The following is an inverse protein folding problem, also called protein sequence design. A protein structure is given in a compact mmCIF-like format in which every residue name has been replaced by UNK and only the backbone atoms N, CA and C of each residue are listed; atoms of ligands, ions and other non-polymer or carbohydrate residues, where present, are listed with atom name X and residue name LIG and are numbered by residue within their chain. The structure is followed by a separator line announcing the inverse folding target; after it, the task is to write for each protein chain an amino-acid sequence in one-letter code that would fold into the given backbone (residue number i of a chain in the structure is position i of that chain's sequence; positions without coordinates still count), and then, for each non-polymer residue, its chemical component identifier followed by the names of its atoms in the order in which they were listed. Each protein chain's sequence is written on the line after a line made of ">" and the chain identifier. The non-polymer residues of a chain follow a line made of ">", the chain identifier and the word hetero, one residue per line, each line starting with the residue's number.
data_IF_265733460557
#
_entry.id   IF_265733460557
#
_cell.length_a   1.000
_cell.length_b   1.000
_cell.length_c   1.000
_cell.angle_alpha   90.00
_cell.angle_beta   90.00
_cell.angle_gamma   90.00
#
_symmetry.space_group_name_H-M   'P 1'
#
loop_
_entity.id
_entity.type
_entity.pdbx_description
1 polymer ?
#
# COMPACT_ATOMS: atom_id res chain seq x y z
N UNK A 1 -20.75 13.24 -28.17
CA UNK A 1 -21.38 13.93 -27.00
C UNK A 1 -21.63 12.93 -26.49
N UNK A 2 -21.13 12.52 -25.32
CA UNK A 2 -20.84 11.67 -24.58
C UNK A 2 -21.28 12.74 -23.10
N UNK A 3 -22.71 12.09 -22.34
CA UNK A 3 -23.04 12.36 -21.63
C UNK A 3 -22.12 12.13 -20.21
N UNK A 4 -21.88 13.10 -19.62
CA UNK A 4 -21.35 13.25 -18.12
C UNK A 4 -22.60 12.68 -17.36
N UNK A 5 -22.32 11.69 -16.83
CA UNK A 5 -23.24 11.29 -15.59
C UNK A 5 -22.94 12.20 -14.05
N UNK A 6 -24.01 12.25 -13.05
CA UNK A 6 -23.66 13.75 -12.36
C UNK A 6 -22.33 13.02 -11.83
N UNK A 7 -21.47 14.02 -11.22
CA UNK A 7 -20.45 14.21 -10.41
C UNK A 7 -21.35 13.89 -8.57
N UNK A 8 -21.17 12.51 -8.32
CA UNK A 8 -21.38 13.23 -6.73
C UNK A 8 -20.51 14.34 -5.76
N UNK A 9 -21.92 14.81 -5.47
CA UNK A 9 -21.58 16.35 -4.63
C UNK A 9 -20.58 15.65 -3.69
N UNK A 10 -18.89 15.97 -3.54
CA UNK A 10 -18.67 16.11 -2.97
C UNK A 10 -18.51 16.53 -1.26
N UNK A 11 -19.08 15.39 -0.41
CA UNK A 11 -19.82 15.59 0.75
C UNK A 11 -18.37 15.68 1.79
N UNK A 12 -18.23 16.95 2.07
CA UNK A 12 -16.61 17.00 3.26
C UNK A 12 -16.75 15.75 3.99
N UNK A 13 -15.57 15.73 4.04
CA UNK A 13 -15.75 14.37 5.48
C UNK A 13 -15.59 15.43 6.40
N UNK A 14 -16.93 14.86 7.59
CA UNK A 14 -16.56 15.64 8.89
C UNK A 14 -15.72 15.70 9.46
N UNK A 15 -15.19 16.55 10.17
CA UNK A 15 -14.11 16.94 11.06
C UNK A 15 -14.31 16.82 12.56
N UNK A 16 -13.73 15.91 13.54
CA UNK A 16 -13.95 16.34 15.16
C UNK A 16 -13.07 16.72 15.57
N UNK A 17 -13.11 17.98 16.46
CA UNK A 17 -11.76 18.29 17.03
C UNK A 17 -11.59 18.08 18.54
N UNK A 18 -11.24 16.85 18.50
CA UNK A 18 -10.75 15.47 19.12
C UNK A 18 -9.72 15.42 19.04
N UNK A 19 -8.95 14.37 20.42
CA UNK A 19 -7.85 13.93 19.91
C UNK A 19 -7.79 12.22 20.62
N UNK A 20 -7.58 11.28 19.43
CA UNK A 20 -7.03 9.87 20.70
C UNK A 20 -5.93 9.81 21.48
N UNK A 21 -6.30 9.57 22.80
CA UNK A 21 -4.97 9.74 23.97
C UNK A 21 -5.11 8.23 24.04
N UNK A 22 -3.55 7.38 24.20
CA UNK A 22 -2.99 6.06 24.06
C UNK A 22 -3.45 6.13 25.85
N UNK A 23 -2.88 6.93 26.22
CA UNK A 23 -2.99 6.58 27.87
C UNK A 23 -4.56 6.66 28.58
N UNK A 24 -5.73 7.11 27.99
CA UNK A 24 -7.15 7.20 28.34
C UNK A 24 -7.97 6.61 27.19
N UNK A 25 -7.47 5.57 26.30
CA UNK A 25 -7.84 5.08 25.09
C UNK A 25 -9.77 4.71 25.26
N UNK A 26 -9.90 3.91 26.39
CA UNK A 26 -11.38 3.92 26.61
C UNK A 26 -12.19 5.16 26.37
N UNK A 27 -11.78 6.51 27.65
CA UNK A 27 -12.35 7.67 27.62
C UNK A 27 -12.14 8.51 26.12
N UNK A 28 -10.79 8.37 25.60
CA UNK A 28 -10.88 9.71 24.70
C UNK A 28 -11.88 8.58 23.30
N UNK A 29 -11.85 7.59 23.06
CA UNK A 29 -12.83 6.94 22.16
C UNK A 29 -13.77 6.74 22.52
N UNK A 30 -14.38 6.86 23.44
CA UNK A 30 -15.87 7.04 23.32
C UNK A 30 -16.10 8.32 23.29
N UNK A 31 -15.30 9.36 23.18
CA UNK A 31 -15.85 10.82 23.23
C UNK A 31 -15.75 11.30 21.87
N UNK A 32 -14.76 10.44 20.99
CA UNK A 32 -14.81 10.46 19.40
C UNK A 32 -16.00 9.83 18.76
N UNK A 33 -16.73 8.93 19.37
CA UNK A 33 -17.49 7.99 19.21
C UNK A 33 -19.20 8.81 19.44
N UNK A 34 -19.29 9.33 20.59
CA UNK A 34 -20.34 10.01 20.94
C UNK A 34 -20.65 11.16 19.82
N UNK A 35 -19.46 12.10 19.57
CA UNK A 35 -19.21 13.02 18.79
C UNK A 35 -19.46 12.61 17.81
N UNK A 36 -19.28 11.54 16.80
CA UNK A 36 -20.20 10.99 15.27
C UNK A 36 -21.06 10.59 15.62
N UNK A 37 -21.53 9.72 16.30
CA UNK A 37 -23.11 9.09 17.17
C UNK A 37 -23.30 9.60 18.32
N UNK A 38 -24.07 10.70 18.38
CA UNK A 38 -24.78 11.24 19.71
C UNK A 38 -25.76 10.36 20.59
N UNK A 39 -26.42 9.76 19.50
CA UNK A 39 -27.75 8.92 19.85
C UNK A 39 -27.17 7.56 20.44
N UNK A 40 -26.06 7.11 20.19
CA UNK A 40 -25.18 5.81 20.85
C UNK A 40 -24.73 6.02 22.68
N UNK A 41 -25.34 7.02 22.92
CA UNK A 41 -25.09 7.19 24.36
C UNK A 41 -26.36 6.63 25.29
N UNK A 42 -27.52 6.49 24.59
CA UNK A 42 -28.76 5.98 24.88
C UNK A 42 -29.43 4.82 24.78
N UNK A 43 -29.03 4.69 23.55
CA UNK A 43 -29.29 3.75 22.32
C UNK A 43 -28.36 2.46 22.56
N UNK A 44 -28.39 1.43 23.47
CA UNK A 44 -27.61 -0.25 23.32
C UNK A 44 -26.50 0.30 24.39
N UNK A 45 -25.32 -0.70 23.93
CA UNK A 45 -24.12 -0.86 24.63
C UNK A 45 -23.02 -0.69 24.02
N UNK A 46 -22.12 0.41 24.04
CA UNK A 46 -21.15 0.57 23.30
C UNK A 46 -19.76 -0.51 23.80
N UNK A 47 -19.46 -1.01 23.34
CA UNK A 47 -17.95 -1.84 23.32
C UNK A 47 -16.79 -1.45 22.15
N UNK A 48 -15.41 -1.43 23.19
CA UNK A 48 -14.38 -1.49 22.08
C UNK A 48 -13.72 -2.74 22.06
N UNK A 49 -13.25 -2.78 21.03
CA UNK A 49 -12.51 -4.08 20.58
C UNK A 49 -11.18 -3.51 20.23
N UNK A 50 -9.98 -4.39 20.68
CA UNK A 50 -8.68 -3.62 20.50
C UNK A 50 -8.10 -5.02 19.08
N UNK A 51 -8.06 -4.72 18.12
CA UNK A 51 -6.95 -5.15 16.97
C UNK A 51 -5.34 -4.96 17.40
N UNK A 52 -4.86 -5.68 17.57
CA UNK A 52 -2.99 -6.01 17.53
C UNK A 52 -2.52 -6.40 16.76
N UNK A 53 -2.83 -7.11 15.17
CA UNK A 53 -2.05 -6.82 14.31
C UNK A 53 -1.41 -6.05 13.73
N UNK A 54 -2.28 -4.44 13.78
CA UNK A 54 -1.68 -3.25 13.26
C UNK A 54 -0.09 -3.00 13.76
N UNK A 55 0.67 -2.82 13.66
CA UNK A 55 2.39 -2.27 13.95
C UNK A 55 2.36 -0.79 14.28
N UNK A 56 1.95 0.18 13.79
CA UNK A 56 2.41 1.74 13.55
C UNK A 56 1.12 2.37 14.15
N UNK A 57 0.10 1.87 14.08
CA UNK A 57 -1.42 2.71 14.25
C UNK A 57 -2.38 1.57 15.32
N UNK A 58 -2.56 2.35 16.48
CA UNK A 58 -3.90 1.84 16.99
C UNK A 58 -5.41 1.62 16.73
N UNK A 59 -6.05 0.64 16.47
CA UNK A 59 -6.95 0.54 16.04
C UNK A 59 -8.03 -0.54 16.80
N UNK A 60 -9.54 0.28 16.93
CA UNK A 60 -10.16 -0.06 17.97
C UNK A 60 -11.38 -0.44 16.95
N UNK A 61 -12.06 -1.64 16.84
CA UNK A 61 -13.33 -1.36 16.20
C UNK A 61 -14.38 -1.16 17.67
N UNK A 62 -15.21 -0.58 17.03
CA UNK A 62 -16.30 0.22 18.17
C UNK A 62 -17.78 -0.29 17.73
N UNK A 63 -17.95 -1.07 18.35
CA UNK A 63 -20.10 -1.72 17.94
C UNK A 63 -21.02 -1.19 19.24
N UNK A 64 -22.19 -1.06 18.81
CA UNK A 64 -23.15 -0.65 19.36
C UNK A 64 -24.29 -1.92 19.74
N UNK A 65 -23.88 -2.32 20.72
CA UNK A 65 -24.97 -3.54 21.19
C UNK A 65 -26.61 -3.17 21.80
N UNK A 66 -27.04 -3.37 20.76
CA UNK A 66 -28.73 -3.29 21.00
C UNK A 66 -29.19 -4.42 21.10
N UNK A 67 -30.28 -4.68 22.32
CA UNK A 67 -31.33 -5.71 22.35
C UNK A 67 -31.82 -6.23 20.59
N UNK A 68 -31.66 -7.60 19.69
CA UNK A 68 -32.72 -7.80 19.32
C UNK A 68 -31.96 -8.04 18.07
N UNK A 69 -30.85 -6.87 17.63
CA UNK A 69 -29.56 -7.38 16.40
C UNK A 69 -29.16 -8.27 16.47
N UNK A 70 -28.97 -8.72 15.55
CA UNK A 70 -27.68 -10.29 15.06
C UNK A 70 -26.61 -9.61 14.48
N UNK A 71 -24.93 -10.36 15.26
CA UNK A 71 -24.06 -10.21 15.21
C UNK A 71 -23.83 -9.54 13.94
N UNK A 72 -24.73 -9.97 12.67
CA UNK A 72 -24.20 -9.15 11.64
C UNK A 72 -24.55 -7.77 11.08
N UNK A 73 -25.84 -7.66 11.90
CA UNK A 73 -26.25 -6.13 12.09
C UNK A 73 -25.33 -5.10 12.91
N UNK A 74 -25.30 -5.74 13.90
CA UNK A 74 -23.81 -5.24 14.96
C UNK A 74 -22.93 -4.55 13.94
N UNK A 75 -22.27 -5.53 13.02
CA UNK A 75 -21.14 -5.37 12.77
C UNK A 75 -21.40 -4.46 11.08
N UNK A 76 -22.14 -4.57 10.48
CA UNK A 76 -22.50 -3.74 9.81
C UNK A 76 -22.76 -2.08 9.92
N UNK A 77 -22.96 -1.90 11.38
CA UNK A 77 -22.77 -0.81 12.08
C UNK A 77 -22.04 -0.14 12.65
N UNK A 78 -20.88 -1.29 12.88
CA UNK A 78 -19.66 -1.11 13.45
C UNK A 78 -18.65 -0.03 12.74
N UNK A 79 -17.81 1.13 13.75
CA UNK A 79 -16.95 1.43 13.42
C UNK A 79 -15.72 1.35 13.62
N UNK A 80 -14.85 1.57 12.84
CA UNK A 80 -13.39 1.49 13.39
C UNK A 80 -12.55 2.86 13.30
N UNK A 81 -12.11 3.11 14.54
CA UNK A 81 -10.93 4.19 14.95
C UNK A 81 -9.62 3.22 14.97
N UNK A 82 -9.04 4.43 13.98
CA UNK A 82 -7.56 4.61 13.37
C UNK A 82 -7.02 5.46 14.21
N UNK A 83 -5.96 5.27 14.90
CA UNK A 83 -4.99 6.85 15.40
C UNK A 83 -3.79 6.15 14.96
N UNK A 84 -3.15 7.87 14.95
CA UNK A 84 -2.04 7.43 14.44
C UNK A 84 -0.71 7.18 15.57
N UNK A 85 -0.02 5.99 15.08
CA UNK A 85 1.25 6.01 15.95
C UNK A 85 2.26 7.14 16.45
N UNK A 86 2.71 7.88 17.15
CA UNK A 86 3.98 8.46 17.53
C UNK A 86 4.88 8.14 16.60
N UNK A 87 5.66 9.17 15.76
CA UNK A 87 6.58 9.25 15.46
C UNK A 87 6.97 8.52 13.81
N UNK A 88 5.92 8.15 13.63
CA UNK A 88 5.03 7.41 12.09
C UNK A 88 5.30 8.34 10.85
N UNK A 89 5.04 9.89 11.11
CA UNK A 89 5.09 10.83 9.95
C UNK A 89 6.20 11.53 9.43
N UNK A 90 7.56 10.93 10.10
CA UNK A 90 8.73 10.71 8.55
C UNK A 90 8.78 10.02 7.13
N UNK A 91 7.88 9.09 7.69
CA UNK A 91 7.49 7.86 6.53
C UNK A 91 6.05 8.14 5.66
N UNK A 92 5.21 8.41 6.82
CA UNK A 92 3.84 7.91 6.37
C UNK A 92 3.39 9.31 6.41
N UNK A 93 2.66 9.66 5.08
CA UNK A 93 1.90 11.23 4.66
C UNK A 93 0.53 10.83 4.96
N UNK A 94 0.22 11.51 6.19
CA UNK A 94 -1.42 11.41 6.64
C UNK A 94 -2.64 11.71 6.01
N UNK A 95 -1.98 13.01 5.43
CA UNK A 95 -2.63 13.55 4.86
C UNK A 95 -2.64 13.06 3.67
N UNK A 96 -2.15 12.30 3.03
CA UNK A 96 -2.20 11.54 1.78
C UNK A 96 -2.82 10.01 2.12
N UNK A 97 -2.76 9.55 2.94
CA UNK A 97 -3.32 8.60 3.35
C UNK A 97 -4.96 8.57 3.22
N UNK A 98 -5.34 9.85 4.05
CA UNK A 98 -6.69 10.21 3.86
C UNK A 98 -7.36 10.67 2.80
N UNK A 99 -6.51 11.35 1.81
CA UNK A 99 -6.77 12.01 0.78
C UNK A 99 -6.75 10.20 -0.37
N UNK A 100 -6.10 9.24 -0.19
CA UNK A 100 -6.16 8.28 -1.04
C UNK A 100 -7.65 7.39 -0.58
N UNK A 101 -7.47 7.40 0.96
CA UNK A 101 -9.13 6.71 1.22
C UNK A 101 -10.35 7.22 0.94
N UNK A 102 -10.39 8.79 0.76
CA UNK A 102 -11.53 9.54 -0.04
C UNK A 102 -11.69 9.18 -1.34
N UNK A 103 -10.40 9.05 -1.88
CA UNK A 103 -10.72 9.22 -3.25
C UNK A 103 -11.20 7.28 -3.45
N UNK A 104 -10.11 6.39 -2.75
CA UNK A 104 -11.20 5.04 -2.98
C UNK A 104 -12.55 4.67 -2.33
N UNK A 105 -12.85 5.95 -1.43
CA UNK A 105 -14.45 5.44 -1.04
C UNK A 105 -15.30 5.98 -2.19
N UNK A 106 -15.12 6.77 -2.92
CA UNK A 106 -15.78 7.32 -4.01
C UNK A 106 -15.99 6.58 -5.48
N UNK A 107 -15.27 5.54 -5.25
CA UNK A 107 -15.24 4.01 -6.12
C UNK A 107 -15.81 3.32 -5.23
N UNK A 108 -16.36 2.82 -4.16
CA UNK A 108 -16.65 1.98 -3.28
C UNK A 108 -15.37 1.29 -3.06
N UNK A 109 -14.13 1.69 -3.06
CA UNK A 109 -13.22 0.36 -2.76
C UNK A 109 -12.23 0.46 -1.66
N UNK A 110 -13.08 1.53 -0.94
CA UNK A 110 -12.60 1.56 0.71
C UNK A 110 -14.26 1.59 1.20
N UNK A 111 -14.10 1.48 2.54
CA UNK A 111 -15.43 1.83 3.48
C UNK A 111 -15.58 2.95 3.63
N UNK A 112 -16.44 3.19 3.98
CA UNK A 112 -17.48 4.60 4.20
C UNK A 112 -16.34 5.23 5.02
N UNK A 113 -15.43 6.96 4.93
CA UNK A 113 -15.24 7.72 5.61
C UNK A 113 -15.87 8.42 6.39
N UNK A 114 -16.04 7.86 7.51
CA UNK A 114 -17.18 8.52 8.69
C UNK A 114 -16.89 9.96 9.51
N UNK A 115 -15.63 10.63 9.24
CA UNK A 115 -15.17 11.25 10.39
C UNK A 115 -13.70 11.33 10.52
N UNK A 116 -12.97 12.68 10.49
CA UNK A 116 -11.44 12.75 10.36
C UNK A 116 -11.26 13.19 12.05
N UNK A 117 -10.00 13.09 13.08
CA UNK A 117 -9.82 14.03 14.00
C UNK A 117 -8.32 14.24 13.98
N UNK A 118 -7.86 14.55 15.40
CA UNK A 118 -6.65 15.37 15.01
C UNK A 118 -5.34 14.60 14.77
N UNK A 119 -5.29 13.76 15.27
CA UNK A 119 -4.67 12.47 15.59
C UNK A 119 -5.26 11.48 14.40
N UNK A 120 -5.99 11.27 13.67
CA UNK A 120 -6.61 9.79 13.03
C UNK A 120 -8.01 10.32 12.41
N UNK A 121 -8.68 8.87 12.23
CA UNK A 121 -10.02 8.84 11.61
C UNK A 121 -11.12 7.74 11.96
N UNK A 122 -12.23 7.83 11.51
CA UNK A 122 -13.37 7.17 11.98
C UNK A 122 -14.00 6.64 10.23
N UNK A 123 -14.02 5.51 10.35
CA UNK A 123 -14.32 5.16 8.82
C UNK A 123 -15.36 3.13 9.38
N UNK A 124 -16.31 2.75 8.58
CA UNK A 124 -16.51 1.54 8.58
C UNK A 124 -15.72 0.33 8.59
N UNK A 125 -16.17 -0.48 9.55
CA UNK A 125 -15.74 -1.54 9.54
C UNK A 125 -15.74 -2.46 8.46
N UNK A 126 -15.04 -3.55 8.11
CA UNK A 126 -15.23 -4.12 6.65
C UNK A 126 -15.18 -5.66 7.87
N UNK A 127 -16.04 -6.22 7.02
CA UNK A 127 -16.28 -8.00 7.31
C UNK A 127 -15.23 -8.84 6.83
N UNK A 128 -14.60 -9.60 7.52
CA UNK A 128 -14.23 -10.61 7.18
C UNK A 128 -12.74 -11.40 7.89
N UNK A 129 -12.05 -11.76 7.30
CA UNK A 129 -10.69 -12.36 7.79
C UNK A 129 -9.70 -11.72 7.56
N UNK A 130 -8.66 -11.20 7.90
CA UNK A 130 -7.87 -11.08 7.78
C UNK A 130 -6.71 -12.01 7.18
N UNK A 131 -6.33 -11.90 5.66
CA UNK A 131 -5.26 -13.24 5.29
C UNK A 131 -4.03 -13.27 6.00
N UNK A 132 -3.73 -14.34 5.80
CA UNK A 132 -2.21 -14.59 5.95
C UNK A 132 -1.47 -15.34 4.59
N UNK A 133 0.06 -15.54 4.80
CA UNK A 133 0.65 -15.56 3.61
C UNK A 133 0.36 -16.98 2.86
N UNK A 134 -0.17 -18.12 4.04
CA UNK A 134 -1.14 -18.97 3.41
C UNK A 134 -2.12 -18.48 2.36
N UNK A 135 -2.82 -18.16 2.84
CA UNK A 135 -4.35 -17.70 2.12
C UNK A 135 -3.97 -17.07 0.65
N UNK A 136 -2.79 -16.33 0.58
CA UNK A 136 -2.43 -15.82 -0.86
C UNK A 136 -2.39 -17.09 -1.51
N UNK A 137 -1.70 -18.02 -1.54
CA UNK A 137 -1.51 -19.54 -2.66
C UNK A 137 -3.33 -20.11 -3.05
N UNK A 138 -4.19 -19.77 -2.50
CA UNK A 138 -5.11 -20.49 -2.58
C UNK A 138 -5.90 -19.75 -3.96
N UNK A 139 -6.11 -20.49 -4.49
CA UNK A 139 -6.66 -20.57 -5.97
C UNK A 139 -7.79 -19.42 -5.61
N UNK A 140 -8.56 -20.25 -5.14
CA UNK A 140 -10.05 -19.06 -5.08
C UNK A 140 -9.80 -17.36 -4.62
N UNK A 141 -8.78 -17.32 -3.34
CA UNK A 141 -8.33 -15.85 -3.15
C UNK A 141 -7.18 -15.64 -4.13
N UNK A 142 -6.36 -16.08 -4.64
CA UNK A 142 -5.64 -14.99 -5.60
C UNK A 142 -6.63 -14.49 -6.56
N UNK A 143 -7.37 -15.58 -7.22
CA UNK A 143 -8.13 -14.85 -8.35
C UNK A 143 -8.60 -13.69 -7.59
N UNK A 144 -9.39 -14.06 -6.34
CA UNK A 144 -10.04 -12.50 -5.63
C UNK A 144 -9.56 -11.89 -6.05
N UNK A 145 -8.02 -11.66 -5.36
CA UNK A 145 -7.01 -10.62 -5.29
C UNK A 145 -6.65 -10.13 -6.68
N UNK A 146 -6.86 -10.97 -7.64
CA UNK A 146 -6.14 -10.48 -8.76
C UNK A 146 -7.42 -9.62 -9.77
N UNK A 147 -9.35 -10.18 -9.66
CA UNK A 147 -10.09 -9.51 -9.76
C UNK A 147 -10.05 -7.75 -9.21
N UNK A 148 -9.84 -7.95 -7.79
CA UNK A 148 -10.15 -6.38 -6.97
C UNK A 148 -8.50 -5.54 -7.40
N UNK A 149 -7.21 -5.64 -7.72
CA UNK A 149 -6.77 -5.03 -8.16
C UNK A 149 -6.62 -4.50 -9.21
N UNK A 150 -7.11 -5.17 -10.39
CA UNK A 150 -7.71 -4.57 -11.59
C UNK A 150 -8.45 -3.54 -11.63
N UNK A 151 -9.35 -3.70 -10.70
CA UNK A 151 -10.90 -2.93 -10.57
C UNK A 151 -9.94 -1.88 -9.73
N UNK A 152 -9.09 -1.75 -9.17
CA UNK A 152 -8.44 -1.12 -8.91
C UNK A 152 -7.95 0.09 -9.94
N UNK A 153 -6.58 -0.17 -10.58
CA UNK A 153 -5.82 -0.01 -11.33
C UNK A 153 -7.03 0.36 -12.90
N UNK A 154 -7.94 0.05 -13.39
CA UNK A 154 -9.00 0.55 -13.64
C UNK A 154 -9.95 1.46 -13.98
N UNK A 155 -10.64 1.95 -12.81
CA UNK A 155 -11.67 2.59 -12.70
C UNK A 155 -10.69 3.78 -11.68
N UNK A 156 -9.98 3.77 -11.09
CA UNK A 156 -9.72 5.15 -10.29
C UNK A 156 -8.16 5.81 -10.70
N UNK A 157 -8.57 6.96 -10.81
CA UNK A 157 -7.52 8.00 -11.77
C UNK A 157 -6.29 8.45 -10.88
N UNK A 158 -5.04 8.08 -11.36
CA UNK A 158 -3.78 9.11 -10.72
C UNK A 158 -3.79 10.05 -10.62
N UNK A 159 -4.35 11.02 -9.59
CA UNK A 159 -4.68 12.27 -9.65
C UNK A 159 -3.44 12.97 -9.32
N UNK A 160 -2.66 14.07 -10.10
CA UNK A 160 -1.84 14.95 -9.28
C UNK A 160 -1.91 15.83 -8.20
N UNK A 161 -1.24 15.16 -7.00
CA UNK A 161 -1.60 16.28 -6.47
C UNK A 161 -1.25 17.84 -6.56
N UNK A 162 -2.56 18.51 -6.21
CA UNK A 162 -2.84 19.32 -5.95
C UNK A 162 -2.43 20.03 -4.47
N UNK A 163 -0.96 20.46 -4.24
CA UNK A 163 -0.58 20.52 -3.03
C UNK A 163 -0.66 22.07 -2.45
N UNK A 164 -1.61 22.66 -2.04
CA UNK A 164 -1.25 23.56 -0.88
C UNK A 164 0.11 23.62 -0.62
N UNK A 165 0.47 23.87 0.04
CA UNK A 165 2.10 24.40 0.92
C UNK A 165 1.49 23.97 1.92
N UNK A 166 1.53 22.90 2.87
CA UNK A 166 1.38 22.76 4.50
C UNK A 166 1.76 23.83 5.33
N UNK A 167 0.69 24.16 6.07
CA UNK A 167 0.77 24.98 7.10
C UNK A 167 1.56 25.23 8.29
N UNK A 168 1.75 24.04 8.92
CA UNK A 168 2.24 23.60 10.25
C UNK A 168 3.65 22.58 10.16
N UNK A 169 4.41 23.32 11.26
CA UNK A 169 6.27 22.12 11.12
C UNK A 169 5.83 21.29 12.32
N UNK A 170 5.89 20.07 11.75
CA UNK A 170 6.15 18.87 13.25
C UNK A 170 7.19 19.00 13.73
N UNK A 171 7.85 19.34 15.16
CA UNK A 171 9.42 19.52 15.65
C UNK A 171 9.58 18.21 15.81
N UNK A 172 10.15 17.85 14.92
CA UNK A 172 10.55 16.39 15.49
C UNK A 172 12.28 16.21 16.26
N UNK A 173 12.82 17.62 16.00
CA UNK A 173 14.10 17.40 16.62
C UNK A 173 14.73 18.27 18.45
N UNK A 174 13.59 18.49 19.17
CA UNK A 174 14.13 19.69 20.43
C UNK A 174 13.98 18.18 22.06
N UNK A 175 14.24 16.88 21.40
CA UNK A 175 14.60 15.91 22.80
C UNK A 175 15.68 14.76 22.24
N UNK A 176 16.03 15.14 21.42
CA UNK A 176 17.45 14.51 21.16
C UNK A 176 18.76 15.61 20.93
N UNK A 177 19.49 16.00 21.64
CA UNK A 177 20.24 16.62 21.73
C UNK A 177 21.53 15.70 20.83
N UNK A 178 20.74 16.28 19.16
CA UNK A 178 21.88 16.10 18.01
C UNK A 178 22.12 17.13 17.23
N UNK A 179 23.20 18.03 17.01
CA UNK A 179 23.41 18.92 16.08
C UNK A 179 23.05 18.39 14.86
N UNK A 180 21.62 18.73 14.20
CA UNK A 180 21.41 18.39 13.22
C UNK A 180 21.53 19.89 11.59
N UNK A 181 21.67 19.51 10.75
CA UNK A 181 20.92 20.33 9.33
C UNK A 181 20.06 19.00 8.54
N UNK A 182 18.77 18.62 9.67
CA UNK A 182 18.04 17.60 8.65
C UNK A 182 17.20 18.85 7.40
N UNK A 183 17.63 18.26 6.36
CA UNK A 183 17.10 19.49 4.98
C UNK A 183 15.73 19.33 5.26
N UNK A 184 15.19 20.68 5.63
CA UNK A 184 13.48 20.83 6.13
C UNK A 184 12.65 20.35 4.96
N UNK A 185 11.41 19.26 5.24
CA UNK A 185 10.56 19.27 4.02
C UNK A 185 9.81 20.68 3.59
N UNK A 186 10.79 21.84 3.74
CA UNK A 186 10.07 23.08 3.04
C UNK A 186 11.53 23.14 2.40
N UNK A 187 12.51 22.49 2.11
CA UNK A 187 13.49 22.74 0.76
C UNK A 187 12.94 23.24 -0.54
N UNK A 188 12.91 23.93 -1.47
CA UNK A 188 12.42 23.52 -2.56
C UNK A 188 12.86 23.50 -3.60
N UNK A 189 14.23 23.08 -3.55
CA UNK A 189 15.38 22.66 -4.49
C UNK A 189 15.27 20.61 -4.24
N UNK A 190 15.15 20.71 -2.53
CA UNK A 190 15.15 19.02 -2.63
C UNK A 190 13.43 19.04 -2.84
N UNK A 191 12.57 19.59 -2.77
CA UNK A 191 11.47 18.74 -3.22
C UNK A 191 11.00 19.26 -4.81
N UNK A 192 11.82 19.57 -5.78
CA UNK A 192 11.97 20.24 -6.98
C UNK A 192 12.90 18.60 -6.96
N UNK A 193 14.04 18.36 -6.74
CA UNK A 193 14.64 17.06 -7.36
C UNK A 193 14.01 15.66 -6.61
N UNK A 194 12.84 15.55 -5.71
CA UNK A 194 11.96 14.26 -5.76
C UNK A 194 11.11 14.32 -6.80
N UNK A 195 10.57 15.67 -7.18
CA UNK A 195 9.30 15.66 -8.08
C UNK A 195 9.89 15.32 -9.52
N UNK A 196 11.05 16.12 -9.95
CA UNK A 196 11.51 15.79 -10.84
C UNK A 196 12.32 14.15 -11.28
N UNK A 197 12.40 13.35 -10.04
CA UNK A 197 13.56 12.35 -10.14
C UNK A 197 12.81 11.35 -11.79
N UNK A 198 11.70 11.45 -11.96
CA UNK A 198 11.04 10.51 -12.92
C UNK A 198 10.49 11.24 -14.09
N UNK A 199 11.00 12.18 -14.77
CA UNK A 199 10.63 13.42 -15.78
C UNK A 199 9.14 13.06 -16.68
N UNK A 200 8.32 13.54 -16.40
CA UNK A 200 7.11 13.42 -17.86
C UNK A 200 5.90 12.64 -16.63
N UNK A 201 6.43 11.75 -15.69
CA UNK A 201 5.36 11.59 -14.56
C UNK A 201 5.21 12.21 -13.54
N UNK A 202 3.41 12.17 -13.18
CA UNK A 202 2.91 12.34 -11.85
C UNK A 202 3.62 12.84 -11.17
N UNK A 203 3.86 13.42 -9.81
CA UNK A 203 4.01 13.38 -8.29
C UNK A 203 2.91 13.79 -7.41
N UNK A 204 2.80 13.13 -6.57
CA UNK A 204 3.97 11.33 -6.39
C UNK A 204 3.84 10.54 -6.57
N UNK A 205 4.21 9.52 -7.34
CA UNK A 205 4.63 8.25 -7.89
C UNK A 205 5.49 7.47 -6.99
N UNK A 206 5.90 5.92 -7.47
CA UNK A 206 6.65 5.27 -6.99
C UNK A 206 8.16 5.45 -7.01
N UNK A 207 9.00 6.06 -7.70
CA UNK A 207 10.18 7.18 -8.30
C UNK A 207 10.50 7.94 -6.82
N UNK A 208 9.55 9.32 -6.66
CA UNK A 208 9.66 10.17 -6.27
C UNK A 208 9.36 9.67 -4.35
N UNK A 209 8.64 8.46 -4.51
CA UNK A 209 8.63 8.25 -2.98
C UNK A 209 9.86 7.07 -2.58
N UNK A 210 10.18 6.49 -3.49
CA UNK A 210 11.84 6.14 -3.34
C UNK A 210 12.78 7.00 -3.01
N UNK A 211 12.97 8.16 -3.79
CA UNK A 211 13.63 9.00 -3.89
C UNK A 211 13.61 10.04 -2.64
N UNK A 212 12.25 10.14 -2.03
CA UNK A 212 12.16 10.93 -0.86
C UNK A 212 12.61 9.99 0.14
N UNK A 213 12.36 8.53 0.09
CA UNK A 213 13.23 7.70 1.18
C UNK A 213 14.40 7.77 1.05
N UNK A 214 15.30 7.78 0.23
CA UNK A 214 17.01 7.46 -0.28
C UNK A 214 17.44 9.12 0.76
N UNK A 215 16.44 9.94 0.49
CA UNK A 215 17.30 11.19 0.85
C UNK A 215 16.93 11.33 2.62
N UNK A 216 15.89 10.87 3.09
CA UNK A 216 15.61 10.27 4.59
C UNK A 216 16.35 9.37 5.39
N UNK A 217 17.64 8.80 4.43
CA UNK A 217 18.50 7.83 5.21
C UNK A 217 19.61 8.48 5.70
N UNK A 218 20.13 8.29 6.87
CA UNK A 218 21.04 8.76 7.90
C UNK A 218 22.12 8.51 7.00
N UNK A 219 22.87 9.81 6.96
CA UNK A 219 24.41 10.26 6.48
C UNK A 219 25.49 10.38 7.82
N UNK A 220 25.41 10.25 8.79
CA UNK A 220 26.27 10.41 10.49
C UNK A 220 27.71 9.79 9.95
N UNK A 221 27.59 8.57 9.34
CA UNK A 221 28.99 7.99 8.99
C UNK A 221 29.28 7.97 7.23
N UNK A 222 30.73 7.65 7.49
CA UNK A 222 30.99 7.87 5.55
C UNK A 222 30.61 6.02 5.28
N UNK A 223 30.20 5.14 6.05
CA UNK A 223 29.35 4.15 5.82
C UNK A 223 27.86 4.17 5.21
N UNK A 224 27.45 4.98 6.40
CA UNK A 224 25.73 5.38 5.83
C UNK A 224 26.04 6.71 4.48
N UNK A 225 26.94 7.27 4.49
CA UNK A 225 27.00 8.43 2.71
C UNK A 225 26.90 7.31 1.71
N UNK A 226 27.83 6.24 2.41
CA UNK A 226 28.40 5.36 0.86
C UNK A 226 27.39 4.72 0.82
N UNK A 227 26.38 4.05 1.05
CA UNK A 227 25.21 3.47 1.06
C UNK A 227 24.31 4.13 0.59
N UNK A 228 23.58 5.63 1.19
CA UNK A 228 22.94 6.55 0.46
C UNK A 228 23.24 7.09 -1.01
N UNK A 229 24.28 7.24 -0.97
CA UNK A 229 25.05 7.38 -2.34
C UNK A 229 24.81 6.41 -3.33
N UNK A 230 25.40 5.25 -2.97
CA UNK A 230 24.96 3.88 -3.81
C UNK A 230 23.29 3.47 -4.10
N UNK A 231 22.41 4.10 -3.13
CA UNK A 231 21.05 3.81 -3.37
C UNK A 231 20.85 4.67 -4.65
N UNK A 232 21.16 5.66 -4.08
CA UNK A 232 20.98 7.44 -5.48
C UNK A 232 21.41 7.13 -6.68
N UNK A 233 22.63 6.30 -6.63
CA UNK A 233 22.71 6.11 -8.17
C UNK A 233 22.18 5.20 -8.84
N UNK A 234 21.66 3.81 -8.03
CA UNK A 234 20.97 2.68 -8.47
C UNK A 234 19.31 3.05 -8.70
N UNK A 235 18.86 4.06 -7.96
CA UNK A 235 17.94 4.61 -7.96
C UNK A 235 17.17 5.22 -9.84
N UNK A 236 18.74 6.22 -9.65
CA UNK A 236 19.10 6.92 -11.15
C UNK A 236 19.28 5.91 -12.11
N UNK A 237 19.62 4.92 -12.20
CA UNK A 237 19.81 3.62 -13.44
C UNK A 237 17.88 3.12 -12.92
N UNK A 238 17.43 2.45 -12.00
CA UNK A 238 16.24 1.95 -12.05
C UNK A 238 15.34 3.05 -12.96
N UNK A 239 15.26 4.40 -12.40
CA UNK A 239 14.41 5.36 -13.42
C UNK A 239 14.64 5.46 -14.80
N UNK A 240 15.93 5.25 -15.37
CA UNK A 240 16.31 5.22 -16.98
C UNK A 240 15.80 3.70 -17.14
N UNK A 241 16.22 2.82 -16.77
CA UNK A 241 15.65 1.21 -17.15
C UNK A 241 13.61 1.51 -17.17
N UNK A 242 13.23 1.63 -16.36
CA UNK A 242 12.34 1.64 -16.02
C UNK A 242 10.88 2.12 -15.68
N UNK A 243 10.75 3.95 -15.72
CA UNK A 243 9.77 4.53 -15.75
C UNK A 243 9.06 4.74 -16.98
N UNK A 244 9.72 4.98 -18.05
CA UNK A 244 8.98 5.01 -19.58
C UNK A 244 8.58 3.69 -20.00
N UNK A 245 8.37 2.66 -19.42
CA UNK A 245 8.44 1.20 -20.09
C UNK A 245 7.11 1.21 -20.15
N UNK A 246 6.18 0.85 -21.15
CA UNK A 246 4.89 0.47 -21.58
C UNK A 246 4.33 -0.47 -20.77
N UNK A 247 3.01 -0.33 -20.50
CA UNK A 247 2.28 -0.45 -19.23
C UNK A 247 0.71 -0.23 -19.32
N UNK A 248 0.35 -0.59 -18.09
CA UNK A 248 -1.46 -0.50 -18.23
C UNK A 248 -1.71 0.81 -17.63
N UNK A 249 -3.11 1.68 -17.85
CA UNK A 249 -3.16 2.62 -17.37
C UNK A 249 -2.53 4.15 -18.07
N UNK A 250 -2.43 5.63 -17.50
CA UNK A 250 -1.84 6.44 -18.49
C UNK A 250 -0.79 6.65 -17.99
N UNK A 251 -0.01 7.33 -19.34
CA UNK A 251 1.87 6.93 -18.65
C UNK A 251 1.85 6.28 -18.39
N UNK A 252 1.71 4.90 -18.26
CA UNK A 252 2.43 3.82 -18.01
C UNK A 252 1.71 3.23 -16.16
N UNK A 253 1.29 4.41 -15.75
CA UNK A 253 0.62 4.21 -14.52
C UNK A 253 -0.90 3.92 -14.10
N UNK A 254 -0.65 3.27 -13.15
CA UNK A 254 -2.19 2.99 -12.48
C UNK A 254 -2.15 3.52 -10.92
N UNK A 255 -3.47 3.96 -10.24
CA UNK A 255 -3.30 3.99 -8.92
C UNK A 255 -3.07 2.64 -8.07
N UNK A 256 -1.96 2.58 -7.85
CA UNK A 256 -1.34 1.55 -7.21
C UNK A 256 -1.60 1.48 -5.74
N UNK A 257 -2.03 0.05 -4.94
CA UNK A 257 -1.60 0.02 -3.35
C UNK A 257 0.09 0.14 -3.10
N UNK A 258 0.65 -0.37 -3.39
CA UNK A 258 2.33 -0.07 -3.57
C UNK A 258 2.54 -1.17 -2.11
N UNK A 259 1.83 -1.73 -1.51
CA UNK A 259 1.88 -2.87 -0.11
C UNK A 259 0.95 -3.52 0.11
N UNK A 260 0.35 -4.55 -1.52
CA UNK A 260 -0.31 -5.56 -1.03
C UNK A 260 -0.22 -7.09 -0.27
N UNK A 261 0.02 -6.48 0.62
CA UNK A 261 0.74 -7.53 1.74
C UNK A 261 -0.36 -8.39 2.17
N UNK A 262 -0.26 -9.60 2.68
CA UNK A 262 -1.39 -10.67 3.18
C UNK A 262 -2.36 -10.22 4.26
N UNK A 263 -1.61 -8.90 5.38
CA UNK A 263 -2.53 -8.35 6.33
C UNK A 263 -3.43 -7.28 5.93
N UNK A 264 -3.25 -6.97 4.46
CA UNK A 264 -3.82 -5.87 3.90
C UNK A 264 -5.20 -6.46 2.88
N UNK A 265 -5.24 -7.58 2.82
CA UNK A 265 -6.14 -8.21 2.31
C UNK A 265 -7.08 -9.10 3.18
N UNK A 266 -8.66 -8.34 3.07
CA UNK A 266 -9.63 -9.29 3.63
C UNK A 266 -10.77 -9.77 3.19
N UNK A 267 -10.39 -10.84 3.26
CA UNK A 267 -11.13 -11.96 2.82
C UNK A 267 -12.72 -12.04 3.30
N UNK A 268 -13.49 -11.87 2.60
CA UNK A 268 -15.19 -11.58 3.24
C UNK A 268 -15.75 -12.62 3.28
N UNK A 269 -17.11 -12.76 4.20
CA UNK A 269 -18.36 -13.91 4.46
C UNK A 269 -18.54 -14.34 2.60
N UNK A 270 -18.88 -15.35 2.86
CA UNK A 270 -19.53 -15.59 1.49
C UNK A 270 -21.06 -15.55 1.40
N UNK A 271 -21.28 -14.61 0.40
CA UNK A 271 -22.71 -14.06 -0.07
C UNK A 271 -23.39 -14.90 0.42
N UNK A 272 -24.80 -15.10 0.91
CA UNK A 272 -26.18 -16.02 1.36
C UNK A 272 -26.24 -16.50 -0.02
N UNK A 273 -26.40 -15.02 -1.39
CA UNK A 273 -26.80 -15.34 -2.56
C UNK A 273 -25.71 -16.33 -3.60
N UNK A 274 -26.42 -17.57 -3.66
CA UNK A 274 -25.71 -18.56 -4.85
C UNK A 274 -25.52 -18.42 -6.09
N UNK A 275 -25.97 -17.08 -6.58
CA UNK A 275 -25.14 -16.58 -7.68
C UNK A 275 -24.41 -15.50 -8.04
N UNK A 276 -23.93 -15.12 -6.67
CA UNK A 276 -22.36 -14.69 -6.46
C UNK A 276 -21.07 -15.58 -6.69
N UNK A 277 -20.45 -15.05 -7.77
CA UNK A 277 -19.31 -16.29 -8.15
C UNK A 277 -18.33 -15.78 -7.33
N UNK A 278 -17.74 -16.85 -6.63
CA UNK A 278 -16.40 -17.16 -6.03
C UNK A 278 -16.11 -16.05 -4.31
N UNK A 279 -15.28 -16.42 -4.13
CA UNK A 279 -14.43 -15.43 -2.67
C UNK A 279 -14.21 -13.95 -3.08
N UNK A 280 -14.93 -13.19 -2.35
CA UNK A 280 -14.59 -11.83 -2.01
C UNK A 280 -13.74 -10.93 -0.90
N UNK A 281 -12.85 -10.18 -1.61
CA UNK A 281 -11.80 -9.82 -0.82
C UNK A 281 -11.93 -7.80 -0.69
N UNK A 282 -11.60 -7.18 0.08
CA UNK A 282 -11.37 -6.15 0.44
C UNK A 282 -10.01 -5.51 0.91
N UNK A 283 -9.40 -4.48 0.06
CA UNK A 283 -8.05 -4.42 0.33
C UNK A 283 -8.37 -2.87 1.67
N UNK A 284 -7.38 -3.19 2.16
CA UNK A 284 -7.10 -2.16 3.40
C UNK A 284 -5.74 -1.29 3.63
N UNK A 285 -5.54 -0.51 4.00
CA UNK A 285 -4.11 0.73 4.46
C UNK A 285 -3.55 1.14 3.18
N UNK A 286 -4.39 1.94 3.02
CA UNK A 286 -3.83 2.66 1.87
C UNK A 286 -2.72 3.74 1.61
N UNK A 287 -1.95 3.73 2.76
CA UNK A 287 -0.80 4.76 2.83
C UNK A 287 0.29 5.01 1.85
N UNK A 288 0.53 3.99 1.64
CA UNK A 288 1.52 3.66 0.46
C UNK A 288 1.29 4.13 -1.32
N UNK A 289 -0.07 4.02 -1.12
CA UNK A 289 -1.07 4.01 -2.32
C UNK A 289 -0.46 4.86 -3.27
N UNK A 290 0.09 5.45 -4.59
CA UNK A 290 0.36 6.18 -5.19
C UNK A 290 0.88 5.46 -6.65
N UNK A 291 0.47 6.31 -7.77
CA UNK A 291 0.77 6.00 -9.08
C UNK A 291 2.32 5.40 -9.68
N UNK A 292 1.83 4.05 -10.21
CA UNK A 292 2.66 3.46 -10.15
C UNK A 292 2.61 2.15 -11.39
N UNK A 293 3.60 1.94 -11.86
CA UNK A 293 3.56 0.63 -13.17
C UNK A 293 3.16 -0.47 -11.86
N UNK A 294 2.05 -1.27 -13.22
CA UNK A 294 0.96 -2.11 -12.70
C UNK A 294 1.82 -3.52 -12.27
N UNK A 295 2.90 -2.87 -12.98
CA UNK A 295 4.12 -4.59 -12.94
C UNK A 295 4.77 -4.56 -11.94
N UNK A 296 4.98 -3.22 -11.48
CA UNK A 296 5.70 -3.21 -9.75
C UNK A 296 4.80 -3.18 -8.75
N UNK A 297 3.10 -3.53 -8.80
CA UNK A 297 2.26 -3.34 -7.87
C UNK A 297 1.73 -4.97 -7.86
N UNK A 298 1.98 -5.17 -8.86
CA UNK A 298 1.75 -7.52 -9.14
C UNK A 298 2.75 -7.81 -8.65
N UNK A 299 4.46 -7.59 -9.01
CA UNK A 299 5.48 -7.99 -8.33
C UNK A 299 5.99 -7.83 -7.14
N UNK A 300 5.28 -6.54 -6.50
CA UNK A 300 5.51 -6.24 -5.14
C UNK A 300 4.17 -7.28 -4.28
N UNK A 301 3.00 -7.60 -4.49
CA UNK A 301 2.28 -8.81 -4.28
C UNK A 301 2.77 -9.97 -4.09
N UNK A 302 3.29 -10.35 -5.62
CA UNK A 302 3.99 -11.85 -5.47
C UNK A 302 5.39 -11.95 -4.52
N UNK A 303 5.66 -11.25 -4.39
CA UNK A 303 6.88 -11.27 -3.54
C UNK A 303 6.59 -11.37 -1.71
N UNK A 304 5.25 -10.98 -1.45
CA UNK A 304 4.51 -10.84 -0.11
C UNK A 304 4.29 -12.39 -0.14
N UNK A 305 4.00 -13.46 -0.90
CA UNK A 305 3.67 -14.83 -0.94
C UNK A 305 4.74 -15.60 0.45
N UNK A 306 5.86 -14.96 0.54
CA UNK A 306 6.64 -15.32 1.77
C UNK A 306 6.31 -14.66 2.79
N UNK A 307 5.98 -13.79 3.05
CA UNK A 307 5.64 -13.22 4.52
C UNK A 307 6.63 -12.61 4.94
N UNK A 308 6.91 -11.85 6.11
CA UNK A 308 8.05 -11.21 6.50
C UNK A 308 9.32 -12.03 7.00
N UNK A 309 9.29 -13.19 7.15
CA UNK A 309 10.50 -14.12 6.86
C UNK A 309 11.15 -14.23 5.36
N UNK A 310 10.26 -13.62 4.20
CA UNK A 310 10.84 -13.66 3.46
C UNK A 310 11.37 -15.25 2.74
N UNK A 311 10.11 -16.21 2.83
CA UNK A 311 10.35 -17.40 2.66
C UNK A 311 10.22 -17.90 0.57
N UNK A 312 11.38 -17.84 0.25
CA UNK A 312 11.29 -17.51 -1.12
C UNK A 312 11.27 -18.66 -2.01
N UNK A 313 11.12 -20.07 -1.26
CA UNK A 313 10.15 -21.40 -1.45
C UNK A 313 9.05 -21.05 -2.00
N UNK A 314 8.14 -20.40 -1.03
CA UNK A 314 6.67 -19.96 -1.72
C UNK A 314 6.12 -19.39 -2.34
N UNK A 315 7.11 -18.19 -2.82
CA UNK A 315 6.59 -17.60 -4.08
C UNK A 315 6.06 -18.32 -5.42
N UNK A 316 4.92 -17.84 -5.75
CA UNK A 316 4.08 -18.23 -7.14
C UNK A 316 4.98 -18.72 -7.98
N UNK A 317 4.87 -20.00 -8.96
CA UNK A 317 5.67 -20.63 -9.93
C UNK A 317 5.02 -19.34 -11.16
N UNK A 318 6.12 -19.94 -12.23
CA UNK A 318 5.75 -19.26 -13.86
C UNK A 318 3.91 -19.26 -14.14
N UNK A 319 3.06 -20.96 -13.76
CA UNK A 319 2.47 -20.88 -14.20
C UNK A 319 1.37 -20.16 -13.20
N UNK A 320 0.88 -19.67 -11.96
CA UNK A 320 0.58 -19.03 -10.73
C UNK A 320 0.77 -17.73 -11.18
N UNK A 321 1.91 -17.37 -11.67
CA UNK A 321 1.78 -15.78 -12.29
C UNK A 321 1.00 -15.79 -13.13
N UNK A 322 1.01 -16.76 -14.68
CA UNK A 322 0.69 -16.17 -15.87
C UNK A 322 -1.12 -16.47 -15.55
N UNK A 323 -1.62 -17.25 -14.59
CA UNK A 323 -3.09 -17.46 -14.56
C UNK A 323 -3.75 -16.54 -13.56
N UNK A 324 -2.88 -15.75 -12.84
CA UNK A 324 -3.33 -14.34 -12.07
C UNK A 324 -3.28 -13.43 -12.89
N UNK A 325 -2.44 -12.99 -13.70
CA UNK A 325 -2.03 -12.27 -14.92
C UNK A 325 -2.98 -11.94 -15.81
N UNK A 326 -3.45 -13.23 -16.12
CA UNK A 326 -5.18 -13.43 -17.03
C UNK A 326 -6.30 -13.11 -16.63
N UNK A 327 -6.20 -13.57 -15.25
CA UNK A 327 -7.46 -13.12 -14.28
C UNK A 327 -7.83 -11.60 -14.43
N UNK A 328 -6.70 -11.25 -14.24
CA UNK A 328 -6.15 -9.57 -13.98
C UNK A 328 -6.63 -8.92 -15.25
N UNK A 329 -5.81 -9.47 -16.06
CA UNK A 329 -6.26 -8.78 -17.55
C UNK A 329 -7.70 -8.91 -17.74
N UNK A 330 -8.03 -9.99 -17.62
CA UNK A 330 -9.59 -9.94 -18.04
C UNK A 330 -11.02 -9.41 -17.14
N UNK A 331 -10.38 -8.95 -16.00
CA UNK A 331 -10.73 -8.01 -15.22
C UNK A 331 -11.01 -6.35 -15.09
N UNK A 332 -9.36 -5.86 -15.67
CA UNK A 332 -9.09 -5.31 -16.05
C UNK A 332 -9.75 -4.39 -16.99
N UNK A 333 -9.70 -5.17 -18.12
CA UNK A 333 -10.41 -4.73 -19.60
C UNK A 333 -12.05 -4.72 -19.51
N UNK A 334 -12.67 -6.07 -18.51
CA UNK A 334 -13.60 -5.41 -18.01
C UNK A 334 -14.61 -4.28 -17.29
N UNK A 335 -13.51 -4.25 -16.56
CA UNK A 335 -14.11 -3.03 -15.68
C UNK A 335 -13.73 -1.25 -16.86
N UNK A 336 -12.93 -1.35 -17.46
CA UNK A 336 -12.80 -0.52 -18.38
C UNK A 336 -13.71 -0.45 -19.10
N UNK A 337 -14.96 -1.05 -19.45
CA UNK A 337 -16.18 -0.97 -20.16
C UNK A 337 -16.04 -1.30 -21.81
N UNK A 338 -14.46 -2.25 -22.27
CA UNK A 338 -14.20 -2.95 -23.17
C UNK A 338 -14.33 -3.90 -23.73
N UNK A 339 -15.24 -3.89 -25.18
CA UNK A 339 -15.75 -5.18 -25.58
C UNK A 339 -14.68 -6.25 -25.76
N UNK A 340 -14.94 -7.33 -25.10
CA UNK A 340 -14.37 -8.73 -25.21
C UNK A 340 -13.30 -8.86 -26.59
N UNK A 341 -14.31 -8.70 -28.05
CA UNK A 341 -13.95 -8.67 -29.02
C UNK A 341 -12.82 -7.45 -29.30
N UNK A 342 -12.46 -6.60 -28.82
CA UNK A 342 -11.72 -5.56 -28.94
C UNK A 342 -9.98 -5.81 -28.48
N UNK A 343 -9.92 -6.27 -27.29
CA UNK A 343 -8.99 -7.10 -26.51
C UNK A 343 -8.39 -8.09 -27.04
N UNK A 344 -6.79 -8.39 -27.09
CA UNK A 344 -6.12 -9.59 -27.70
C UNK A 344 -5.82 -9.94 -25.89
N UNK A 345 -6.67 -11.05 -25.81
CA UNK A 345 -6.46 -11.02 -23.68
C UNK A 345 -5.27 -12.12 -23.74
N UNK A 346 -4.75 -12.89 -24.63
CA UNK A 346 -4.00 -13.23 -24.73
C UNK A 346 -2.23 -12.74 -25.13
N UNK A 347 -2.62 -11.44 -26.04
CA UNK A 347 -1.23 -10.44 -26.27
C UNK A 347 -0.95 -9.80 -25.29
N UNK A 348 -2.15 -9.21 -24.59
CA UNK A 348 -2.12 -8.20 -23.24
C UNK A 348 -1.40 -9.27 -21.89
N UNK A 349 -2.02 -10.64 -21.83
CA UNK A 349 -1.32 -11.20 -20.69
C UNK A 349 0.10 -11.67 -20.66
N UNK A 350 0.69 -11.72 -21.92
CA UNK A 350 2.39 -11.94 -22.60
C UNK A 350 2.92 -10.54 -22.00
N UNK A 351 1.84 -9.88 -22.25
CA UNK A 351 3.16 -8.47 -22.24
C UNK A 351 2.76 -7.91 -20.72
N UNK A 352 1.97 -8.30 -19.86
CA UNK A 352 1.88 -7.89 -18.56
C UNK A 352 3.08 -8.87 -17.55
N UNK A 353 3.16 -9.82 -18.24
CA UNK A 353 3.76 -10.79 -17.61
C UNK A 353 5.15 -10.76 -17.62
N UNK A 354 5.73 -10.40 -19.28
CA UNK A 354 7.05 -9.96 -19.12
C UNK A 354 7.90 -8.99 -18.08
N UNK A 355 6.43 -7.97 -18.26
CA UNK A 355 7.03 -6.67 -17.41
C UNK A 355 7.02 -6.92 -15.76
N UNK A 356 5.98 -7.84 -15.41
CA UNK A 356 5.85 -8.26 -14.08
C UNK A 356 7.14 -9.09 -13.57
N UNK A 357 7.93 -9.98 -14.89
CA UNK A 357 8.98 -10.45 -14.69
C UNK A 357 10.29 -9.56 -14.62
N UNK A 358 10.08 -8.48 -15.48
CA UNK A 358 10.99 -7.56 -15.37
C UNK A 358 11.31 -6.74 -13.88
N UNK A 359 10.18 -6.28 -13.74
CA UNK A 359 9.80 -5.26 -12.65
C UNK A 359 10.50 -6.19 -11.41
N UNK A 360 10.32 -7.84 -11.03
CA UNK A 360 10.64 -8.42 -9.99
C UNK A 360 11.25 -8.31 -9.42
N UNK A 361 13.12 -7.62 -9.06
CA UNK A 361 13.69 -7.62 -7.98
C UNK A 361 13.28 -5.96 -7.71
N UNK A 362 12.81 -4.66 -8.08
CA UNK A 362 12.43 -3.45 -7.57
C UNK A 362 11.44 -3.59 -6.21
N UNK A 363 10.63 -4.33 -5.65
CA UNK A 363 10.29 -4.57 -4.32
C UNK A 363 11.82 -4.80 -3.58
N UNK A 364 12.24 -5.66 -3.87
CA UNK A 364 13.28 -5.47 -2.74
C UNK A 364 14.08 -4.43 -2.04
N UNK A 365 14.22 -3.11 -3.33
CA UNK A 365 15.39 -2.38 -3.27
C UNK A 365 14.17 -1.07 -2.86
N UNK A 366 12.89 -1.25 -3.03
CA UNK A 366 11.49 -0.55 -2.37
C UNK A 366 11.57 -0.74 -0.99
N UNK A 367 11.15 -1.92 -0.20
CA UNK A 367 11.07 -2.32 1.12
C UNK A 367 12.56 -2.74 1.84
N UNK A 368 14.06 -2.64 1.13
CA UNK A 368 15.21 -2.51 1.94
C UNK A 368 15.07 -1.37 1.74
N UNK A 369 14.64 -0.26 1.54
CA UNK A 369 15.22 1.38 1.67
C UNK A 369 14.71 1.61 2.83
N UNK A 370 12.99 1.14 2.66
CA UNK A 370 12.50 1.42 3.72
C UNK A 370 12.40 0.97 5.30
N UNK A 371 13.15 -0.17 5.22
CA UNK A 371 13.85 -1.04 6.47
C UNK A 371 14.86 -0.11 7.07
N UNK A 372 15.58 0.31 5.94
CA UNK A 372 16.66 1.18 6.76
C UNK A 372 16.56 2.28 7.33
N UNK A 373 15.22 3.08 7.45
CA UNK A 373 15.28 4.09 7.64
C UNK A 373 14.11 3.87 9.37
N UNK A 374 13.21 2.56 8.76
CA UNK A 374 12.46 2.03 10.18
C UNK A 374 13.65 1.57 11.13
N UNK A 375 14.55 0.88 10.75
CA UNK A 375 15.74 0.55 11.64
C UNK A 375 16.41 1.76 12.64
N UNK A 376 16.21 2.87 12.50
CA UNK A 376 16.39 3.91 13.12
C UNK A 376 15.10 4.65 14.26
N UNK A 377 14.19 4.97 13.51
CA UNK A 377 13.09 5.25 14.05
C UNK A 377 12.11 4.52 14.45
N UNK A 378 11.68 3.21 14.24
CA UNK A 378 10.56 2.45 14.90
C UNK A 378 10.72 2.14 16.33
N UNK A 379 9.75 2.16 16.59
CA UNK A 379 9.61 1.57 18.48
C UNK A 379 9.58 0.33 18.07
N UNK A 380 8.80 -0.01 17.33
CA UNK A 380 8.07 -1.65 16.73
C UNK A 380 9.79 -2.63 17.02
N UNK A 381 9.40 -3.58 18.11
CA UNK A 381 9.96 -4.71 18.28
C UNK A 381 10.24 -5.91 16.80
N UNK A 382 10.58 -5.38 16.27
CA UNK A 382 11.05 -6.00 14.65
C UNK A 382 12.81 -5.58 13.90
N UNK A 383 13.28 -7.02 13.73
CA UNK A 383 14.54 -6.78 13.47
C UNK A 383 14.68 -5.84 11.93
N UNK A 384 14.01 -5.11 11.74
CA UNK A 384 14.58 -3.86 10.54
C UNK A 384 15.44 -3.95 9.48
N UNK A 385 16.62 -3.60 10.54
CA UNK A 385 17.67 -3.76 10.04
C UNK A 385 18.43 -5.31 9.01
N UNK A 386 18.18 -6.60 9.93
CA UNK A 386 18.12 -8.18 8.71
C UNK A 386 17.42 -7.70 7.68
N UNK A 387 16.33 -7.43 7.72
CA UNK A 387 15.16 -7.54 7.28
C UNK A 387 15.68 -6.52 5.96
N UNK A 388 16.03 -5.00 6.33
CA UNK A 388 16.86 -4.31 5.08
C UNK A 388 17.64 -5.11 4.11
N UNK A 389 18.57 -5.77 4.61
CA UNK A 389 19.73 -6.60 4.20
C UNK A 389 19.32 -7.82 3.19
N UNK A 390 18.05 -8.05 3.61
CA UNK A 390 17.41 -9.32 2.97
C UNK A 390 16.96 -9.21 1.93
N UNK A 391 15.94 -7.63 1.86
CA UNK A 391 15.32 -7.26 0.56
C UNK A 391 16.40 -6.79 -0.20
N UNK A 392 17.04 -5.81 -0.09
CA UNK A 392 18.26 -5.31 -0.93
C UNK A 392 18.96 -6.46 -1.23
N UNK A 393 19.39 -7.45 -1.03
CA UNK A 393 20.10 -8.55 -1.34
C UNK A 393 19.10 -9.26 -2.58
N UNK A 394 18.00 -9.15 -2.42
CA UNK A 394 17.20 -9.82 -3.19
C UNK A 394 17.05 -9.17 -4.38
N UNK A 395 17.19 -7.94 -4.11
CA UNK A 395 17.38 -6.48 -5.51
C UNK A 395 19.09 -7.28 -6.19
N UNK A 396 19.88 -7.16 -5.64
CA UNK A 396 21.36 -6.96 -5.71
C UNK A 396 21.36 -8.64 -6.72
N UNK A 397 20.92 -9.48 -5.77
CA UNK A 397 20.75 -10.65 -6.32
C UNK A 397 20.59 -10.80 -7.76
N UNK A 398 18.69 -10.27 -7.74
CA UNK A 398 17.95 -10.26 -9.09
C UNK A 398 18.67 -9.03 -10.13
N UNK A 399 19.27 -8.36 -9.76
CA UNK A 399 20.56 -7.18 -10.74
C UNK A 399 21.49 -8.12 -11.40
N UNK A 400 21.98 -8.79 -10.60
CA UNK A 400 23.54 -9.81 -11.25
C UNK A 400 23.04 -10.99 -12.17
N UNK A 401 21.65 -11.34 -11.56
CA UNK A 401 21.10 -12.53 -12.79
C UNK A 401 20.89 -11.87 -14.58
N UNK A 402 20.26 -10.53 -13.69
CA UNK A 402 19.86 -9.76 -15.00
C UNK A 402 20.89 -9.71 -16.02
N UNK A 403 21.67 -8.66 -15.21
CA UNK A 403 22.92 -8.03 -16.15
C UNK A 403 23.94 -9.24 -16.46
N UNK A 404 24.00 -10.47 -16.45
CA UNK A 404 25.05 -11.72 -16.02
C UNK A 404 26.30 -11.63 -15.75
N UNK A 405 26.66 -10.87 -14.69
CA UNK A 405 27.58 -10.32 -13.86
C UNK A 405 27.67 -12.17 -12.76
N UNK A 406 26.56 -12.76 -12.36
CA UNK A 406 26.79 -13.96 -11.68
C UNK A 406 26.73 -14.72 -12.17
N UNK A 407 26.72 -14.99 -13.32
CA UNK A 407 26.62 -16.43 -14.50
C UNK A 407 28.07 -16.04 -14.56
N UNK A 408 28.88 -14.76 -14.74
CA UNK A 408 29.85 -14.83 -14.97
C UNK A 408 30.95 -15.09 -14.13
N UNK A 409 30.43 -14.68 -12.54
CA UNK A 409 31.15 -14.84 -11.36
C UNK A 409 31.60 -16.65 -11.03
N UNK A 410 30.56 -17.13 -11.78
CA UNK A 410 30.16 -18.96 -11.39
C UNK A 410 29.98 -19.02 -10.38
N UNK A 411 28.97 -17.88 -9.44
CA UNK A 411 28.12 -18.19 -8.64
C UNK A 411 26.41 -18.91 -9.01
N UNK A 412 25.87 -19.76 -8.40
CA UNK A 412 24.69 -20.40 -8.71
C UNK A 412 23.77 -19.04 -8.82
N UNK A 413 22.49 -19.68 -9.52
CA UNK A 413 20.95 -18.78 -9.03
C UNK A 413 20.71 -19.13 -7.40
N UNK A 414 20.32 -17.82 -7.06
CA UNK A 414 19.36 -17.59 -5.88
C UNK A 414 18.34 -19.05 -6.03
N UNK A 415 17.94 -19.20 -4.66
CA UNK A 415 16.53 -19.86 -4.38
C UNK A 415 15.49 -19.33 -5.11
N UNK A 416 15.41 -17.93 -4.64
CA UNK A 416 14.56 -16.86 -5.26
C UNK A 416 14.27 -16.96 -6.97
N UNK A 417 15.38 -16.25 -7.25
CA UNK A 417 15.31 -16.49 -8.67
C UNK A 417 14.76 -18.28 -9.46
N UNK A 418 15.08 -19.03 -8.88
CA UNK A 418 15.04 -20.26 -9.20
C UNK A 418 13.49 -21.10 -9.08
N UNK A 419 13.31 -20.38 -7.92
CA UNK A 419 11.60 -20.70 -7.90
C UNK A 419 10.72 -19.42 -7.97
N UNK A 420 11.57 -18.00 -8.35
CA UNK A 420 10.82 -17.75 -10.12
C UNK A 420 10.40 -17.64 -11.44
N UNK A 421 11.81 -18.65 -11.49
CA UNK A 421 12.01 -19.43 -12.74
C UNK A 421 10.98 -20.67 -12.98
N UNK A 422 10.65 -21.00 -11.93
CA UNK A 422 9.93 -22.50 -11.92
C UNK A 422 8.57 -22.75 -12.66
N UNK A 423 8.37 -23.42 -13.66
CA UNK A 423 6.65 -23.76 -14.52
C UNK A 423 6.05 -24.41 -13.45
N UNK A 424 6.18 -25.41 -12.90
CA UNK A 424 4.69 -26.05 -11.81
C UNK A 424 5.70 -26.53 -10.70
#
# INVERSE_FOLDING_TARGET
>A
MGTSGPKPDASKVRFIPLTYNQAESQTSALRLILALRPEWEHDGKIEFIRFTDGITNTLLKVVNKRPGLSTEEIDNEAVLLRAYGQGTDLIIDRERETQNHELLMQYNLAPALLARFHNGMLYRFIRGNVSSPADLRREEIWRAVARRLAEWHAVVPCLPSAREPLSQEINGSANFDMPTPTPSRKDPALQMAIDNVAPGKPAPNVWTVMQKWIYALPIGTEAEKIRQATLQKELTRLVAEFSNRPGLGVNSLVFAHCDLLSGNVIIQPRSADPTAAGEAVSFIDYEYATPSPAAFDISNHFAEWGGFDCEHHLLPTQSQRLDFIREYIRSYFAHLGRDKSEVDEEAETRRLFDEVDVFRGIPGFYWGIWALIQAKISQIDFDYASYAEVRLGEYWAWRSETDGSRAASGKEMPLRERRWAQEA
#
